data_IF_714005449070
#
_entry.id   IF_714005449070
#
_cell.length_a   1.000
_cell.length_b   1.000
_cell.length_c   1.000
_cell.angle_alpha   90.00
_cell.angle_beta   90.00
_cell.angle_gamma   90.00
#
_symmetry.space_group_name_H-M   'P 1'
#
loop_
_entity.id
_entity.type
_entity.pdbx_description
1 polymer ?
#
# COMPACT_ATOMS: atom_id res chain seq x y z
N UNK A 1 27.03 -14.66 19.80
CA UNK A 1 27.68 -15.16 21.11
C UNK A 1 26.75 -14.55 22.05
N UNK A 2 25.64 -15.37 23.17
CA UNK A 2 25.35 -15.30 24.25
C UNK A 2 23.94 -15.94 24.34
N UNK A 3 24.13 -17.36 24.77
CA UNK A 3 23.21 -18.39 24.87
C UNK A 3 22.59 -18.05 26.50
N UNK A 4 21.54 -17.84 26.54
CA UNK A 4 20.53 -18.04 28.19
C UNK A 4 19.77 -18.95 28.11
N UNK A 5 20.27 -20.32 28.68
CA UNK A 5 19.60 -21.68 28.95
C UNK A 5 18.77 -21.51 30.17
N UNK A 6 17.00 -21.52 30.34
CA UNK A 6 16.60 -21.64 31.59
C UNK A 6 16.21 -23.35 31.89
N UNK A 7 16.62 -23.62 32.73
CA UNK A 7 16.37 -25.13 33.29
C UNK A 7 14.93 -25.07 33.87
N UNK A 8 14.24 -26.47 33.53
CA UNK A 8 13.51 -27.09 34.73
C UNK A 8 13.79 -27.22 36.19
N UNK A 9 12.57 -26.61 36.89
CA UNK A 9 12.38 -27.36 38.38
C UNK A 9 11.23 -27.58 38.56
N UNK A 10 11.65 -29.00 39.06
CA UNK A 10 10.37 -30.15 39.29
C UNK A 10 9.98 -30.15 40.68
N UNK A 11 8.74 -29.93 40.74
CA UNK A 11 8.21 -30.14 42.24
C UNK A 11 8.25 -31.42 43.20
N UNK A 12 8.25 -31.48 44.22
CA UNK A 12 7.71 -32.75 44.59
C UNK A 12 6.53 -32.67 45.85
N UNK A 13 5.87 -33.40 45.10
CA UNK A 13 4.50 -33.75 45.92
C UNK A 13 4.62 -34.12 47.32
N UNK A 14 3.48 -33.53 48.19
CA UNK A 14 3.22 -33.93 49.51
C UNK A 14 1.59 -34.45 49.89
N UNK A 15 1.37 -35.57 49.69
CA UNK A 15 0.31 -36.24 50.11
C UNK A 15 0.02 -36.12 51.40
N UNK A 16 -1.43 -35.53 51.83
CA UNK A 16 -1.41 -35.47 53.00
C UNK A 16 -3.00 -36.38 53.01
N UNK A 17 -3.72 -37.33 53.56
CA UNK A 17 -4.89 -38.06 53.89
C UNK A 17 -5.77 -36.93 54.72
N UNK A 18 -6.79 -36.80 55.09
CA UNK A 18 -7.83 -36.51 56.02
C UNK A 18 -9.07 -36.72 54.80
N UNK A 19 -10.04 -38.19 55.26
CA UNK A 19 -11.58 -38.28 55.68
C UNK A 19 -12.31 -37.51 56.60
N UNK A 20 -13.72 -36.90 56.21
CA UNK A 20 -13.94 -35.81 57.25
C UNK A 20 -15.17 -35.57 56.42
N UNK A 21 -16.46 -36.52 56.78
CA UNK A 21 -17.65 -36.02 57.09
C UNK A 21 -18.14 -35.02 55.85
N UNK A 22 -19.51 -35.53 54.66
CA UNK A 22 -20.24 -35.25 54.07
C UNK A 22 -21.43 -34.39 54.82
N UNK A 23 -21.89 -33.45 54.83
CA UNK A 23 -23.32 -32.78 54.86
C UNK A 23 -23.91 -31.86 54.04
N UNK A 24 -25.12 -32.01 53.41
CA UNK A 24 -25.95 -31.55 52.46
C UNK A 24 -25.66 -30.16 52.57
N UNK A 25 -25.50 -29.58 51.31
CA UNK A 25 -25.69 -27.80 51.10
C UNK A 25 -25.71 -28.13 49.79
N UNK A 26 -26.92 -28.50 49.19
CA UNK A 26 -26.96 -28.48 47.54
C UNK A 26 -27.96 -28.54 47.34
N UNK A 27 -28.75 -27.98 46.58
CA UNK A 27 -29.53 -27.51 45.44
C UNK A 27 -30.30 -26.32 44.71
N UNK A 28 -29.22 -25.10 45.72
CA UNK A 28 -29.45 -23.80 45.00
C UNK A 28 -27.78 -23.25 44.33
N UNK A 29 -26.65 -23.71 43.85
CA UNK A 29 -26.04 -23.99 43.29
C UNK A 29 -25.54 -24.43 41.68
N UNK A 30 -26.38 -25.12 41.50
CA UNK A 30 -26.06 -25.77 40.22
C UNK A 30 -27.19 -25.14 38.82
N UNK A 31 -28.30 -24.15 39.89
CA UNK A 31 -29.13 -23.30 38.85
C UNK A 31 -28.62 -22.14 38.88
N UNK A 32 -27.00 -21.62 38.99
CA UNK A 32 -26.90 -20.58 38.78
C UNK A 32 -25.75 -20.36 37.67
N UNK A 33 -25.26 -22.05 37.46
CA UNK A 33 -24.26 -22.24 36.60
C UNK A 33 -24.71 -22.35 35.22
N UNK A 34 -25.84 -23.11 35.19
CA UNK A 34 -26.63 -23.28 33.85
C UNK A 34 -26.89 -22.03 33.51
N UNK A 35 -27.32 -20.82 33.76
CA UNK A 35 -27.16 -19.37 33.56
C UNK A 35 -26.34 -18.86 32.85
N UNK A 36 -25.34 -19.13 33.53
CA UNK A 36 -23.97 -18.70 32.86
C UNK A 36 -23.31 -18.89 31.64
N UNK A 37 -24.06 -20.14 31.15
CA UNK A 37 -23.83 -21.04 30.05
C UNK A 37 -24.44 -20.93 28.53
N UNK A 38 -25.71 -19.93 29.00
CA UNK A 38 -26.51 -19.15 27.99
C UNK A 38 -25.97 -17.67 27.19
N UNK A 39 -24.65 -17.30 27.87
CA UNK A 39 -24.56 -16.19 26.96
C UNK A 39 -23.67 -16.44 25.55
N UNK A 40 -24.92 -15.87 24.51
CA UNK A 40 -24.51 -16.18 23.22
C UNK A 40 -22.98 -15.40 23.51
N UNK A 41 -21.91 -15.62 23.21
CA UNK A 41 -20.49 -15.02 22.76
C UNK A 41 -20.98 -14.39 21.40
N UNK A 42 -21.58 -13.63 20.92
CA UNK A 42 -21.57 -12.84 19.97
C UNK A 42 -20.12 -12.53 19.53
N UNK A 43 -19.91 -13.46 18.54
CA UNK A 43 -19.12 -13.17 18.23
C UNK A 43 -19.22 -11.78 17.18
N UNK A 44 -18.33 -10.80 17.64
CA UNK A 44 -18.26 -9.47 16.79
C UNK A 44 -17.73 -9.95 15.67
N UNK A 45 -18.71 -10.28 14.35
CA UNK A 45 -18.04 -10.43 13.03
C UNK A 45 -17.60 -9.11 13.00
N UNK A 46 -16.44 -8.94 12.99
CA UNK A 46 -15.59 -7.88 12.40
C UNK A 46 -15.92 -7.44 10.78
N UNK A 47 -17.04 -6.51 11.11
CA UNK A 47 -17.80 -6.12 9.56
C UNK A 47 -16.50 -5.62 9.00
N UNK A 48 -15.80 -5.85 7.80
CA UNK A 48 -15.00 -5.69 7.08
C UNK A 48 -15.01 -4.23 6.43
N UNK A 49 -14.63 -2.91 7.23
CA UNK A 49 -15.14 -1.90 6.49
C UNK A 49 -14.31 -1.43 5.48
N UNK A 50 -14.77 -1.43 4.02
CA UNK A 50 -14.83 -1.12 3.16
C UNK A 50 -14.57 -0.06 3.15
N UNK A 51 -14.06 1.35 3.22
CA UNK A 51 -13.98 2.31 2.73
C UNK A 51 -14.44 2.68 1.43
N UNK A 52 -14.76 3.86 0.99
CA UNK A 52 -15.33 4.29 0.17
C UNK A 52 -15.17 5.90 -0.41
N UNK A 53 -14.77 6.34 -1.42
CA UNK A 53 -14.26 7.51 -1.64
C UNK A 53 -14.66 8.30 -3.25
N UNK A 54 -14.98 9.56 -3.69
CA UNK A 54 -15.46 9.60 -4.53
C UNK A 54 -13.67 10.69 -5.55
N UNK A 55 -14.02 10.26 -6.66
CA UNK A 55 -12.99 10.88 -6.89
C UNK A 55 -13.41 11.73 -8.67
N UNK A 56 -12.85 12.73 -9.03
CA UNK A 56 -13.37 13.01 -10.47
C UNK A 56 -13.51 12.19 -11.20
N UNK A 57 -13.26 11.03 -10.97
CA UNK A 57 -13.27 10.04 -12.41
C UNK A 57 -14.61 8.84 -12.26
N UNK A 58 -14.75 8.96 -11.05
CA UNK A 58 -15.80 8.25 -10.25
C UNK A 58 -15.65 7.52 -9.07
N UNK A 59 -16.66 6.76 -8.69
CA UNK A 59 -15.93 5.85 -6.59
C UNK A 59 -15.27 4.87 -6.96
N UNK A 60 -14.96 4.42 -5.98
CA UNK A 60 -13.55 3.74 -5.83
C UNK A 60 -14.38 3.07 -4.42
N UNK A 61 -14.00 1.84 -3.93
CA UNK A 61 -14.24 0.97 -2.76
C UNK A 61 -12.61 0.73 -2.55
N UNK A 62 -11.84 0.95 -1.34
CA UNK A 62 -10.79 0.49 -0.86
C UNK A 62 -11.28 -0.67 0.32
N UNK A 63 -9.69 -0.87 1.07
CA UNK A 63 -10.17 -1.93 1.64
C UNK A 63 -9.33 -1.11 3.26
N UNK A 64 -9.88 -1.89 4.14
CA UNK A 64 -9.09 -1.62 5.51
C UNK A 64 -8.42 -2.43 6.03
N UNK A 65 -7.41 -2.39 6.38
CA UNK A 65 -6.10 -3.70 6.85
C UNK A 65 -5.42 -3.26 8.11
N UNK A 66 -5.45 -3.98 9.12
CA UNK A 66 -4.77 -3.83 10.33
C UNK A 66 -3.61 -3.88 10.04
N UNK A 67 -2.60 -2.76 10.56
CA UNK A 67 -1.02 -3.16 10.18
C UNK A 67 -0.75 -3.62 11.97
N UNK A 68 0.29 -4.52 11.59
CA UNK A 68 0.97 -5.08 13.09
C UNK A 68 1.79 -4.28 14.00
N UNK A 69 1.33 -4.62 15.11
CA UNK A 69 1.83 -3.72 16.14
C UNK A 69 1.35 -2.98 16.89
N UNK A 70 1.85 -2.77 18.52
CA UNK A 70 1.18 -2.79 19.38
C UNK A 70 0.38 -0.64 19.14
N UNK A 71 1.03 0.12 18.84
CA UNK A 71 1.23 1.50 18.22
C UNK A 71 0.52 2.27 16.95
N UNK A 72 0.56 0.96 15.79
CA UNK A 72 0.21 1.38 14.44
C UNK A 72 -1.64 1.34 14.59
N UNK A 73 -2.18 2.28 13.60
CA UNK A 73 -3.63 2.65 13.60
C UNK A 73 -3.90 1.65 12.19
N UNK A 74 -5.00 1.01 11.54
CA UNK A 74 -5.09 0.77 10.85
C UNK A 74 -5.16 1.26 9.75
N UNK A 75 -5.20 1.07 7.95
CA UNK A 75 -4.78 1.84 6.81
C UNK A 75 -5.60 1.39 6.29
N UNK A 76 -6.28 2.44 5.44
CA UNK A 76 -7.43 2.20 4.08
C UNK A 76 -6.55 2.54 3.34
N UNK A 77 -6.74 1.25 2.24
CA UNK A 77 -5.58 0.85 1.34
C UNK A 77 -6.24 0.78 0.15
N UNK A 78 -6.51 1.86 -0.96
CA UNK A 78 -7.04 1.80 -2.30
C UNK A 78 -5.80 1.45 -3.15
N UNK A 79 -5.81 -0.06 -3.44
CA UNK A 79 -4.98 -0.81 -4.51
C UNK A 79 -5.63 -0.46 -6.00
N UNK A 80 -4.84 -0.56 -6.96
CA UNK A 80 -4.62 -0.33 -8.68
C UNK A 80 -5.79 0.83 -9.02
N UNK A 81 -5.42 1.81 -8.37
CA UNK A 81 -6.09 3.15 -8.98
C UNK A 81 -5.42 3.89 -10.25
N UNK A 82 -6.48 4.00 -11.49
CA UNK A 82 -5.99 4.15 -12.74
C UNK A 82 -5.34 5.88 -12.40
N UNK A 83 -4.69 6.24 -13.22
CA UNK A 83 -4.05 7.23 -13.11
C UNK A 83 -4.08 8.29 -14.77
N UNK A 84 -4.11 7.25 -15.45
CA UNK A 84 -3.83 7.30 -16.76
C UNK A 84 -4.97 6.03 -17.79
N UNK A 85 -5.20 6.53 -18.47
CA UNK A 85 -5.73 5.69 -19.82
C UNK A 85 -4.95 4.75 -20.27
N UNK A 86 -5.31 3.22 -20.38
CA UNK A 86 -4.05 2.50 -20.39
C UNK A 86 -3.69 2.47 -21.89
N UNK A 87 -2.36 2.22 -22.26
CA UNK A 87 -1.45 3.04 -23.19
C UNK A 87 -1.07 1.68 -23.93
N UNK A 88 -1.99 0.75 -24.48
CA UNK A 88 -1.72 -0.11 -25.25
C UNK A 88 -3.08 0.32 -27.10
N UNK A 89 -2.54 -0.56 -27.60
CA UNK A 89 -2.57 -0.50 -29.48
C UNK A 89 -1.88 0.78 -30.04
N UNK A 90 -2.60 1.98 -30.41
CA UNK A 90 -2.21 3.21 -31.14
C UNK A 90 -1.46 4.32 -29.72
N UNK A 91 -1.99 3.65 -28.91
CA UNK A 91 -1.25 4.62 -27.80
C UNK A 91 -0.07 4.38 -26.96
N UNK A 92 0.10 3.19 -27.66
CA UNK A 92 2.00 2.62 -27.35
C UNK A 92 2.98 3.64 -27.82
N UNK A 93 4.03 4.18 -27.11
CA UNK A 93 4.65 5.19 -27.79
C UNK A 93 4.38 6.34 -27.80
N UNK A 94 2.96 6.30 -26.82
CA UNK A 94 2.78 8.13 -26.93
C UNK A 94 2.49 8.76 -25.19
N UNK A 95 2.40 10.01 -25.15
CA UNK A 95 1.89 10.72 -23.87
C UNK A 95 0.72 9.76 -23.51
N UNK A 96 0.92 9.53 -21.90
CA UNK A 96 -0.22 8.99 -21.30
C UNK A 96 -1.54 10.20 -21.09
N UNK A 97 -2.30 9.75 -21.43
CA UNK A 97 -3.56 10.46 -21.39
C UNK A 97 -4.58 10.04 -19.97
N UNK A 98 -5.49 11.49 -19.92
CA UNK A 98 -6.59 11.14 -18.41
C UNK A 98 -6.80 10.12 -18.54
N UNK A 99 -7.25 9.06 -17.34
CA UNK A 99 -8.07 7.65 -17.44
C UNK A 99 -9.42 8.35 -17.98
N UNK A 100 -10.51 7.58 -18.55
CA UNK A 100 -11.39 7.91 -18.63
C UNK A 100 -12.90 7.88 -17.20
N UNK A 101 -13.82 8.19 -17.03
CA UNK A 101 -14.77 8.59 -16.06
C UNK A 101 -15.29 6.63 -16.15
N UNK A 102 -15.65 6.50 -14.83
CA UNK A 102 -16.64 5.30 -14.83
C UNK A 102 -18.00 5.67 -13.94
N UNK A 103 -18.85 4.60 -13.98
CA UNK A 103 -20.01 4.68 -13.64
C UNK A 103 -20.00 3.59 -12.19
N UNK A 104 -20.83 3.86 -11.60
CA UNK A 104 -20.97 3.00 -9.97
C UNK A 104 -19.48 3.10 -9.26
N UNK A 105 -19.01 1.40 -8.49
CA UNK A 105 -18.07 1.89 -7.59
C UNK A 105 -17.22 0.67 -8.45
N UNK A 106 -15.90 1.18 -8.91
CA UNK A 106 -14.95 0.34 -8.66
C UNK A 106 -14.00 0.10 -7.50
N UNK A 107 -14.07 -1.29 -7.48
CA UNK A 107 -12.97 -2.03 -6.55
C UNK A 107 -11.47 -1.55 -6.84
N UNK A 108 -10.81 -1.00 -5.72
CA UNK A 108 -9.93 -0.88 -6.05
C UNK A 108 -9.33 -1.18 -4.59
N UNK A 109 -9.02 -2.75 -4.94
CA UNK A 109 -8.81 -3.67 -3.29
C UNK A 109 -7.56 -4.84 -3.71
N UNK A 110 -7.13 -4.65 -4.45
CA UNK A 110 -6.42 -5.53 -5.32
C UNK A 110 -4.74 -4.65 -6.17
N UNK A 111 -3.98 -5.76 -6.40
CA UNK A 111 -2.88 -4.69 -7.47
C UNK A 111 -3.61 -5.18 -8.49
N UNK A 112 -3.09 -4.06 -9.14
CA UNK A 112 -3.59 -3.86 -11.68
C UNK A 112 -2.17 -4.64 -11.46
N UNK A 113 -2.14 -5.33 -12.68
CA UNK A 113 -0.74 -5.71 -13.56
C UNK A 113 0.14 -4.61 -13.54
N UNK A 114 1.80 -5.01 -13.65
CA UNK A 114 2.36 -4.15 -13.32
C UNK A 114 3.38 -3.85 -15.07
N UNK A 115 3.67 -2.88 -15.08
CA UNK A 115 4.27 -2.47 -16.41
C UNK A 115 5.43 -3.74 -17.16
N UNK A 116 5.28 -4.35 -19.12
CA UNK A 116 6.04 -5.32 -19.26
C UNK A 116 7.28 -5.15 -18.95
N UNK A 117 7.95 -5.60 -18.84
CA UNK A 117 9.41 -5.86 -18.06
C UNK A 117 10.34 -7.35 -18.37
N UNK A 118 11.32 -7.31 -18.11
CA UNK A 118 12.20 -8.50 -18.45
C UNK A 118 12.63 -9.35 -16.90
N UNK A 119 12.14 -10.09 -16.36
CA UNK A 119 12.22 -10.65 -15.01
C UNK A 119 13.28 -11.90 -15.05
N UNK A 120 14.01 -12.27 -16.11
CA UNK A 120 14.96 -13.30 -15.83
C UNK A 120 16.02 -13.11 -16.10
N UNK A 121 16.19 -12.95 -14.95
CA UNK A 121 17.49 -12.62 -13.90
C UNK A 121 17.57 -11.19 -13.22
N UNK A 122 16.66 -10.90 -13.10
CA UNK A 122 16.25 -9.47 -12.33
C UNK A 122 16.33 -10.23 -10.91
N UNK A 123 17.23 -10.06 -10.14
CA UNK A 123 17.01 -10.66 -8.55
C UNK A 123 16.49 -9.40 -7.96
N UNK A 124 15.22 -9.77 -7.19
CA UNK A 124 14.57 -8.62 -6.32
C UNK A 124 15.76 -8.03 -5.32
N UNK A 125 16.38 -8.11 -5.28
CA UNK A 125 17.81 -7.29 -4.33
C UNK A 125 18.01 -6.37 -5.08
N UNK A 126 17.99 -6.29 -6.79
CA UNK A 126 18.42 -4.89 -7.57
C UNK A 126 17.14 -3.83 -7.45
N UNK A 127 15.51 -4.25 -7.65
CA UNK A 127 14.72 -3.34 -7.88
C UNK A 127 14.46 -2.96 -6.29
N UNK A 128 14.94 -3.53 -5.08
CA UNK A 128 14.70 -2.95 -3.55
C UNK A 128 15.89 -3.06 -2.70
N UNK A 129 15.79 -2.09 -1.84
CA UNK A 129 16.98 -1.82 -0.83
C UNK A 129 16.97 -3.32 -0.22
N UNK A 130 17.87 -4.33 -0.08
CA UNK A 130 18.32 -5.26 0.80
C UNK A 130 16.86 -5.58 2.02
N UNK A 131 17.35 -4.22 2.93
CA UNK A 131 16.18 -4.59 4.03
C UNK A 131 15.06 -4.72 3.74
N UNK A 132 14.33 -4.38 2.65
CA UNK A 132 13.02 -4.79 2.52
C UNK A 132 12.76 -6.15 2.08
N UNK A 133 13.41 -7.02 1.69
CA UNK A 133 12.92 -8.21 1.25
C UNK A 133 13.28 -9.35 2.53
N UNK A 134 12.38 -9.40 3.02
CA UNK A 134 12.02 -10.56 4.10
C UNK A 134 11.66 -11.75 3.25
N UNK A 135 10.99 -11.96 1.77
CA UNK A 135 10.02 -12.92 1.33
C UNK A 135 10.36 -12.46 -0.46
N UNK A 136 11.39 -12.81 -0.92
CA UNK A 136 11.57 -12.60 -2.24
C UNK A 136 10.64 -13.28 -3.42
N UNK A 137 10.01 -14.78 -2.93
CA UNK A 137 8.93 -15.37 -3.23
C UNK A 137 8.27 -14.61 -3.15
N UNK A 138 7.30 -14.23 -2.25
CA UNK A 138 5.92 -12.97 -2.47
C UNK A 138 6.75 -11.54 -3.37
N UNK A 139 7.76 -11.04 -3.42
CA UNK A 139 7.83 -9.91 -4.39
C UNK A 139 7.94 -10.45 -5.78
N UNK A 140 8.94 -12.13 -6.19
CA UNK A 140 8.45 -12.46 -7.14
C UNK A 140 7.01 -12.74 -8.01
N UNK A 141 6.21 -12.77 -7.41
CA UNK A 141 4.47 -13.29 -7.54
C UNK A 141 4.10 -12.20 -7.34
N UNK A 142 4.55 -10.87 -7.38
CA UNK A 142 4.09 -8.94 -7.39
C UNK A 142 4.45 -8.92 -8.89
N UNK A 143 5.64 -9.47 -9.54
CA UNK A 143 5.76 -9.05 -10.92
C UNK A 143 5.59 -10.14 -12.16
N UNK A 144 5.25 -11.16 -11.78
CA UNK A 144 4.48 -12.11 -12.90
C UNK A 144 3.43 -11.56 -13.59
N UNK A 145 2.57 -10.72 -13.01
CA UNK A 145 1.28 -10.08 -13.75
C UNK A 145 1.81 -9.23 -14.48
N UNK A 146 1.75 -9.32 -15.46
CA UNK A 146 2.57 -8.47 -16.28
C UNK A 146 1.60 -8.11 -17.55
N UNK A 147 0.94 -6.33 -17.91
CA UNK A 147 0.39 -6.18 -18.76
C UNK A 147 0.37 -4.79 -19.28
N UNK A 148 0.57 -4.23 -20.63
CA UNK A 148 0.18 -2.79 -20.79
C UNK A 148 -0.31 -1.53 -20.28
N UNK A 149 -1.58 -2.53 -20.13
CA UNK A 149 -2.62 -1.28 -18.91
C UNK A 149 -2.34 -1.93 -17.67
N UNK A 150 -0.93 -0.72 -17.61
CA UNK A 150 -0.46 -0.73 -16.13
C UNK A 150 -0.36 0.31 -15.42
N UNK A 151 -0.92 1.42 -15.82
CA UNK A 151 -0.65 3.21 -15.65
C UNK A 151 -1.79 2.84 -13.81
N UNK A 152 -1.17 2.15 -13.02
CA UNK A 152 -2.08 2.41 -11.70
C UNK A 152 -1.52 2.98 -10.49
N UNK A 153 -2.09 3.24 -9.80
CA UNK A 153 -0.79 3.68 -8.15
C UNK A 153 -1.60 2.91 -7.38
N UNK A 154 -0.89 2.70 -6.32
CA UNK A 154 -1.71 2.72 -4.81
C UNK A 154 -1.87 3.49 -3.88
N UNK A 155 -2.48 3.96 -3.44
CA UNK A 155 -3.21 4.99 -2.03
C UNK A 155 -2.66 4.14 -0.41
N UNK A 156 -2.39 4.62 0.36
CA UNK A 156 -2.56 4.47 2.24
C UNK A 156 -2.64 5.55 2.43
N UNK A 157 -3.91 5.26 3.69
CA UNK A 157 -4.02 6.26 4.31
C UNK A 157 -4.35 5.91 5.97
N UNK A 158 -3.82 6.63 6.43
CA UNK A 158 -3.93 6.02 8.04
C UNK A 158 -5.26 6.44 8.35
N UNK A 159 -6.28 5.15 9.17
CA UNK A 159 -7.17 6.32 10.20
C UNK A 159 -7.23 6.74 11.17
N UNK A 160 -8.16 8.02 11.32
CA UNK A 160 -7.97 8.33 12.94
C UNK A 160 -8.93 7.77 13.33
N UNK A 161 -8.90 7.83 14.75
CA UNK A 161 -9.38 7.81 15.87
C UNK A 161 -10.20 8.98 16.54
N UNK A 162 -9.90 9.97 16.15
CA UNK A 162 -9.86 11.48 16.87
C UNK A 162 -11.04 12.16 15.59
N UNK A 163 -12.23 12.18 15.69
CA UNK A 163 -12.94 12.93 15.22
C UNK A 163 -13.13 14.47 14.76
N UNK A 164 -11.51 14.81 16.04
CA UNK A 164 -11.63 16.31 15.94
C UNK A 164 -10.53 16.95 15.06
N UNK A 165 -9.61 15.79 14.60
CA UNK A 165 -8.35 16.11 13.37
C UNK A 165 -8.89 16.35 11.86
N UNK A 166 -9.62 17.30 11.89
CA UNK A 166 -9.73 17.53 10.00
C UNK A 166 -8.74 17.90 9.62
N UNK A 167 -7.81 17.99 10.17
CA UNK A 167 -6.34 18.63 9.15
C UNK A 167 -6.09 17.57 8.09
N UNK A 168 -5.98 18.11 6.72
CA UNK A 168 -5.30 17.68 5.63
C UNK A 168 -3.91 16.65 5.66
N UNK A 169 -4.02 15.69 5.11
CA UNK A 169 -2.45 14.95 5.65
C UNK A 169 -1.27 15.17 4.73
N UNK A 170 -0.06 15.60 5.15
CA UNK A 170 1.04 15.28 4.09
C UNK A 170 1.09 13.97 3.60
N UNK A 171 1.53 14.14 1.86
CA UNK A 171 1.43 13.04 1.17
C UNK A 171 2.92 12.90 0.79
N UNK A 172 3.46 11.96 0.81
CA UNK A 172 4.31 11.06 0.54
C UNK A 172 4.21 10.06 -1.01
N UNK A 173 5.24 10.19 -2.10
CA UNK A 173 4.90 9.77 -3.47
C UNK A 173 6.25 9.46 -3.35
N UNK A 174 6.04 7.98 -3.39
CA UNK A 174 7.35 7.16 -4.12
C UNK A 174 7.34 6.41 -5.33
N UNK A 175 8.70 6.82 -6.11
CA UNK A 175 8.62 6.52 -7.44
C UNK A 175 9.88 5.09 -7.20
N UNK A 176 9.35 4.14 -7.97
CA UNK A 176 10.27 3.09 -7.70
C UNK A 176 11.76 3.25 -8.43
N UNK A 177 12.54 1.93 -8.61
CA UNK A 177 13.70 2.34 -9.14
C UNK A 177 14.07 1.04 -10.06
N UNK A 178 15.04 0.75 -10.30
CA UNK A 178 15.21 -0.46 -11.24
C UNK A 178 15.50 -0.36 -12.85
N UNK A 179 16.56 0.61 -12.81
CA UNK A 179 17.31 1.32 -13.82
C UNK A 179 16.86 1.73 -15.64
N UNK A 180 15.61 2.01 -14.74
CA UNK A 180 14.42 2.16 -16.06
C UNK A 180 13.86 1.25 -16.89
N UNK A 181 14.60 0.32 -16.45
CA UNK A 181 13.99 -1.46 -17.45
C UNK A 181 13.15 -2.42 -16.48
N UNK A 182 12.80 -1.73 -15.30
CA UNK A 182 12.07 -2.58 -14.37
C UNK A 182 11.88 -2.00 -13.24
N UNK A 183 10.66 -3.20 -12.34
CA UNK A 183 10.13 -2.45 -11.08
C UNK A 183 8.63 -2.03 -11.21
N UNK A 184 8.01 -1.82 -10.04
CA UNK A 184 6.32 -1.37 -9.79
C UNK A 184 6.57 -0.92 -8.16
N UNK A 185 5.54 0.07 -8.31
CA UNK A 185 5.19 0.46 -6.79
C UNK A 185 4.28 -0.71 -6.22
N UNK A 186 3.83 -2.33 -6.58
CA UNK A 186 3.41 -2.93 -5.52
C UNK A 186 4.41 -3.79 -4.76
N UNK A 187 5.24 -3.57 -5.02
CA UNK A 187 6.46 -4.02 -4.14
C UNK A 187 6.57 -3.32 -2.85
N UNK A 188 5.99 -2.25 -2.63
CA UNK A 188 6.22 -1.32 -1.57
C UNK A 188 4.95 -0.81 -1.08
N UNK A 189 5.09 -2.39 0.40
CA UNK A 189 3.49 -1.40 1.35
C UNK A 189 3.97 0.06 2.13
N UNK A 190 3.11 0.62 1.42
CA UNK A 190 2.94 2.36 2.74
C UNK A 190 2.56 2.05 3.92
N UNK A 191 1.56 0.89 4.31
CA UNK A 191 0.67 1.27 5.34
C UNK A 191 1.61 1.61 6.76
N UNK A 192 2.78 0.87 6.65
CA UNK A 192 3.69 1.25 8.17
C UNK A 192 4.02 2.89 8.37
N UNK A 193 4.55 3.02 7.11
CA UNK A 193 4.98 4.40 6.84
C UNK A 193 3.73 5.86 7.29
N UNK A 194 2.59 4.81 6.52
CA UNK A 194 1.00 5.98 6.79
C UNK A 194 1.01 6.08 8.26
N UNK A 195 1.40 4.77 8.90
CA UNK A 195 0.43 4.68 10.34
C UNK A 195 1.05 5.16 11.09
N UNK A 196 2.14 5.44 11.28
CA UNK A 196 3.31 5.95 11.60
C UNK A 196 3.52 6.87 11.72
N UNK A 197 3.92 7.55 10.58
CA UNK A 197 4.11 8.81 10.01
C UNK A 197 2.87 9.85 10.09
N UNK A 198 1.75 9.26 10.26
CA UNK A 198 0.21 10.02 10.15
C UNK A 198 0.20 10.93 8.64
N UNK A 199 0.79 10.29 7.66
CA UNK A 199 0.61 10.62 6.53
C UNK A 199 0.08 9.78 5.05
N UNK A 200 -0.42 10.43 3.96
CA UNK A 200 -1.02 9.43 3.14
C UNK A 200 0.49 8.85 2.73
N UNK A 201 0.44 7.66 2.03
CA UNK A 201 1.66 7.12 1.28
C UNK A 201 0.54 6.71 -0.21
N UNK A 202 1.17 7.16 -1.20
CA UNK A 202 0.99 6.91 -2.47
C UNK A 202 2.15 6.13 -3.28
N UNK A 203 2.09 5.06 -4.23
CA UNK A 203 2.97 4.08 -4.70
C UNK A 203 2.44 3.77 -6.34
N UNK A 204 3.42 3.89 -7.40
CA UNK A 204 2.90 4.02 -8.70
C UNK A 204 3.52 3.15 -9.70
N UNK A 205 3.08 2.38 -10.70
CA UNK A 205 3.76 1.99 -11.71
C UNK A 205 3.64 2.99 -12.87
N UNK A 206 5.17 3.17 -13.92
CA UNK A 206 4.94 3.80 -15.07
C UNK A 206 5.84 3.08 -15.96
N UNK A 207 6.08 3.15 -17.38
CA UNK A 207 6.49 2.20 -18.06
C UNK A 207 7.83 2.45 -18.19
N UNK A 208 8.63 1.21 -18.55
CA UNK A 208 9.94 1.05 -18.35
C UNK A 208 10.21 0.42 -19.60
N UNK A 209 11.71 0.32 -19.32
CA UNK A 209 12.12 -0.62 -20.73
C UNK A 209 11.92 0.31 -21.81
N UNK A 210 11.69 -0.45 -22.85
CA UNK A 210 11.32 0.10 -24.61
C UNK A 210 10.21 1.05 -24.39
N UNK A 211 8.98 0.09 -24.30
CA UNK A 211 7.91 0.55 -24.10
C UNK A 211 7.73 1.94 -23.17
N UNK A 212 8.73 2.32 -21.79
CA UNK A 212 8.82 3.64 -22.00
C UNK A 212 9.61 4.84 -22.15
N UNK A 213 11.10 4.32 -22.63
CA UNK A 213 11.91 4.88 -23.25
C UNK A 213 12.36 5.03 -24.72
N UNK A 214 11.78 4.52 -25.13
CA UNK A 214 12.34 3.88 -26.75
C UNK A 214 12.29 6.04 -27.40
N UNK A 215 13.22 6.04 -28.03
CA UNK A 215 13.30 7.22 -29.14
C UNK A 215 13.42 7.07 -30.31
N UNK A 216 13.11 7.32 -31.43
CA UNK A 216 13.47 7.31 -32.58
C UNK A 216 14.28 8.47 -32.85
N UNK A 217 14.59 9.75 -32.04
CA UNK A 217 15.38 10.57 -32.39
C UNK A 217 14.17 11.56 -33.27
N UNK A 218 13.34 11.35 -33.69
CA UNK A 218 12.07 12.34 -34.51
C UNK A 218 10.94 12.44 -33.68
N UNK A 219 10.21 13.34 -34.47
CA UNK A 219 8.58 13.58 -33.84
C UNK A 219 7.36 12.28 -34.09
N UNK A 220 8.21 11.06 -34.35
CA UNK A 220 7.36 9.88 -34.97
C UNK A 220 7.29 8.70 -33.19
N UNK A 221 8.66 9.59 -32.44
CA UNK A 221 8.79 8.46 -31.14
C UNK A 221 9.46 9.31 -29.86
N UNK A 222 9.44 10.09 -29.26
CA UNK A 222 10.25 11.31 -28.61
C UNK A 222 10.50 10.25 -27.43
N UNK A 223 10.01 9.61 -27.07
CA UNK A 223 10.51 8.95 -25.80
C UNK A 223 10.54 9.56 -24.48
N UNK A 224 10.81 9.35 -23.55
CA UNK A 224 10.78 9.72 -22.04
C UNK A 224 9.31 9.09 -21.77
N UNK A 225 8.21 8.37 -22.31
CA UNK A 225 7.54 7.81 -21.72
C UNK A 225 6.91 7.80 -20.52
N UNK A 226 7.85 6.64 -20.10
CA UNK A 226 7.71 6.55 -18.29
C UNK A 226 7.68 7.99 -17.53
N UNK A 227 8.96 8.69 -17.99
CA UNK A 227 9.07 10.22 -16.95
C UNK A 227 7.54 10.74 -17.16
N UNK A 228 7.20 10.81 -18.20
CA UNK A 228 5.66 11.35 -18.61
C UNK A 228 4.43 10.85 -18.13
N UNK A 229 4.67 9.64 -17.91
CA UNK A 229 3.39 9.15 -16.90
C UNK A 229 3.47 8.90 -15.38
N UNK A 230 4.93 9.45 -14.82
CA UNK A 230 4.89 10.09 -13.66
C UNK A 230 4.12 10.99 -13.42
N UNK A 231 4.59 12.26 -14.55
CA UNK A 231 4.22 13.47 -14.40
C UNK A 231 2.60 13.54 -14.42
N UNK A 232 2.15 12.33 -15.43
CA UNK A 232 0.84 12.22 -15.23
C UNK A 232 -0.05 11.89 -14.06
N UNK A 233 0.97 10.91 -13.14
CA UNK A 233 0.49 10.39 -12.14
C UNK A 233 0.09 11.38 -11.11
N UNK A 234 1.20 12.40 -10.81
CA UNK A 234 1.42 13.87 -10.06
C UNK A 234 0.19 14.71 -10.04
N UNK A 235 -0.13 14.98 -11.71
CA UNK A 235 -1.04 15.70 -12.09
C UNK A 235 -2.37 15.44 -11.38
N UNK A 236 -2.83 13.62 -11.39
CA UNK A 236 -3.89 12.88 -11.03
C UNK A 236 -4.24 13.14 -9.67
N UNK A 237 -2.81 12.90 -8.91
CA UNK A 237 -2.48 13.22 -7.06
C UNK A 237 -2.84 14.65 -6.41
N UNK A 238 -2.49 15.52 -7.59
CA UNK A 238 -2.44 16.63 -7.36
C UNK A 238 -4.09 17.10 -6.94
N UNK A 239 -4.71 16.83 -8.79
CA UNK A 239 -6.02 16.67 -8.27
C UNK A 239 -7.06 16.38 -7.81
N UNK A 240 -6.96 15.14 -6.64
CA UNK A 240 -7.96 13.91 -6.41
C UNK A 240 -7.26 14.00 -5.06
N UNK A 241 -5.98 13.95 -4.47
CA UNK A 241 -5.30 13.57 -3.14
C UNK A 241 -6.51 14.63 -2.38
N UNK A 242 -7.02 15.44 -2.03
CA UNK A 242 -8.15 16.13 -1.53
C UNK A 242 -8.83 15.05 -1.33
N UNK A 243 -9.82 14.59 -1.87
CA UNK A 243 -10.81 13.46 -1.94
C UNK A 243 -10.48 12.33 -0.89
N UNK A 244 -9.09 12.37 -0.62
CA UNK A 244 -8.72 11.05 0.37
C UNK A 244 -8.42 11.72 1.59
N UNK A 245 -8.46 12.99 2.04
CA UNK A 245 -7.83 14.04 2.98
C UNK A 245 -6.08 14.60 3.11
N UNK A 246 -5.76 14.31 2.00
CA UNK A 246 -4.50 14.57 1.49
C UNK A 246 -4.62 15.94 1.32
N UNK A 247 -3.44 16.64 1.75
CA UNK A 247 -3.26 18.36 1.10
C UNK A 247 -2.29 18.59 0.04
N UNK A 248 -2.99 19.07 -1.30
CA UNK A 248 -2.39 19.18 -2.50
C UNK A 248 -1.36 19.96 -2.35
N UNK A 249 -1.05 20.79 -1.39
CA UNK A 249 -0.04 21.82 -1.25
C UNK A 249 1.21 21.23 -0.12
N UNK A 250 0.65 19.85 0.24
CA UNK A 250 1.82 19.39 0.92
C UNK A 250 2.09 17.66 0.22
N UNK A 251 2.80 17.95 -0.99
CA UNK A 251 3.28 16.22 -2.07
C UNK A 251 4.28 16.78 -1.59
N UNK A 252 4.84 15.90 -1.19
CA UNK A 252 6.68 15.24 -1.16
C UNK A 252 6.81 13.93 -1.87
N UNK A 253 7.59 14.25 -3.04
CA UNK A 253 8.28 12.94 -3.68
C UNK A 253 9.87 12.18 -3.76
N UNK A 254 9.43 11.17 -3.60
CA UNK A 254 10.95 10.45 -3.28
C UNK A 254 10.99 9.37 -3.92
N UNK A 255 12.21 8.80 -3.85
CA UNK A 255 12.46 7.41 -4.45
C UNK A 255 14.05 6.79 -3.79
N UNK A 256 14.68 5.56 -4.54
CA UNK A 256 15.68 5.08 -4.26
C UNK A 256 15.93 4.53 -5.98
N UNK A 257 17.64 5.01 -5.63
CA UNK A 257 18.35 4.59 -7.11
C UNK A 257 17.63 5.34 -8.20
N UNK A 258 17.44 4.80 -9.08
CA UNK A 258 17.31 5.45 -10.25
C UNK A 258 15.43 6.31 -10.01
N UNK A 259 14.44 5.70 -9.22
CA UNK A 259 13.85 6.61 -8.37
C UNK A 259 14.56 7.67 -7.81
N UNK A 260 15.18 7.73 -7.21
CA UNK A 260 15.81 9.17 -6.79
C UNK A 260 16.33 9.90 -8.31
N UNK A 261 16.57 9.45 -9.35
CA UNK A 261 17.10 10.17 -10.49
C UNK A 261 15.48 10.58 -11.53
N UNK A 262 14.76 10.23 -11.13
CA UNK A 262 13.56 10.45 -11.90
C UNK A 262 12.83 11.44 -11.04
N UNK A 263 13.12 11.82 -9.49
CA UNK A 263 12.86 12.67 -8.75
C UNK A 263 13.55 14.07 -9.46
N UNK A 264 14.99 13.52 -9.39
CA UNK A 264 15.35 15.02 -9.86
C UNK A 264 15.31 15.83 -11.19
N UNK A 265 14.65 14.75 -12.63
CA UNK A 265 14.65 14.84 -13.22
C UNK A 265 13.20 16.05 -13.52
N UNK A 266 12.12 15.59 -12.60
CA UNK A 266 10.97 16.14 -12.54
C UNK A 266 11.31 17.00 -11.98
N UNK A 267 12.30 17.64 -11.19
CA UNK A 267 12.12 19.18 -10.95
C UNK A 267 12.85 19.99 -12.28
N UNK A 268 13.51 19.51 -12.79
CA UNK A 268 13.98 20.42 -13.86
C UNK A 268 13.02 20.19 -15.13
N UNK A 269 11.74 19.52 -15.02
CA UNK A 269 10.80 19.72 -16.20
C UNK A 269 10.29 20.54 -15.66
N UNK A 270 9.56 21.47 -17.20
CA UNK A 270 8.48 22.67 -17.71
C UNK A 270 7.19 21.74 -16.85
N UNK A 271 7.05 20.69 -17.34
CA UNK A 271 5.44 19.75 -17.37
C UNK A 271 5.76 19.71 -15.75
N UNK A 272 6.54 19.83 -14.63
CA UNK A 272 6.20 19.86 -13.54
C UNK A 272 5.88 21.36 -12.83
N UNK A 273 5.88 22.28 -13.28
CA UNK A 273 6.41 23.38 -12.49
C UNK A 273 5.14 23.82 -12.30
N UNK A 274 5.24 24.31 -10.84
CA UNK A 274 4.29 24.18 -9.49
C UNK A 274 3.24 23.93 -8.75
N UNK A 275 4.26 22.21 -8.88
CA UNK A 275 3.09 21.17 -8.52
C UNK A 275 4.16 20.27 -7.84
N UNK A 276 4.89 20.21 -7.20
CA UNK A 276 5.49 20.17 -5.93
C UNK A 276 6.79 20.45 -5.47
N UNK A 277 6.63 20.36 -4.14
CA UNK A 277 7.92 20.75 -3.43
C UNK A 277 8.92 19.23 -3.41
N UNK A 278 9.95 19.36 -3.96
CA UNK A 278 11.15 18.33 -3.79
C UNK A 278 11.85 18.44 -2.55
N UNK A 279 12.23 17.50 -2.03
CA UNK A 279 13.17 17.65 -0.98
C UNK A 279 14.19 16.16 -1.90
N UNK A 280 15.60 16.59 -2.21
CA UNK A 280 16.81 15.72 -2.25
C UNK A 280 16.76 14.73 -0.80
N UNK A 281 16.80 14.08 -1.13
CA UNK A 281 17.41 12.97 -0.16
C UNK A 281 18.82 12.08 -0.50
#
# INVERSE_FOLDING_TARGET
MWLAEFTHHLLPAHLSNRQGNATIATRRGLLMWMLCSYWPFTVMSSQNYNPTVNTQFGKLRGLRVAVPGEVLKPVDQYLGVPYAAPPIGEKRFMPPEQPSSWSGIKNATHFMPVCPQNIRNTVPEIMMPIWFTYNLDTVANLIQDQNEDCLYLNIYIPTEDDIRNTEARPVMVYIHGGSYMEGTGNMIDGSVLASYGNVIVITLNYRVGVLGFLSTGDQAAKGNYGLLDQIQALRWISKNIGYFGGDPGRITVFGSGIGASCVSLLTLSHHSEGKTKTQPG
#
